data_IF_705868790911
#
_entry.id   IF_705868790911
#
_cell.length_a   1.000
_cell.length_b   1.000
_cell.length_c   1.000
_cell.angle_alpha   90.00
_cell.angle_beta   90.00
_cell.angle_gamma   90.00
#
_symmetry.space_group_name_H-M   'P 1'
#
loop_
_entity.id
_entity.type
_entity.pdbx_description
1 polymer ?
#
# COMPACT_ATOMS: atom_id res chain seq x y z
N UNK A 1 7.57 14.49 10.18
CA UNK A 1 8.45 13.41 9.48
C UNK A 1 8.39 13.72 7.75
N UNK A 2 9.39 13.30 7.31
CA UNK A 2 10.03 13.64 6.24
C UNK A 2 8.44 13.41 5.32
N UNK A 3 8.07 13.85 4.14
CA UNK A 3 7.53 13.53 3.53
C UNK A 3 7.84 12.38 2.49
N UNK A 4 9.40 12.18 2.29
CA UNK A 4 9.62 11.21 1.59
C UNK A 4 10.02 9.82 2.35
N UNK A 5 10.36 9.88 3.66
CA UNK A 5 10.30 9.38 4.62
C UNK A 5 8.86 8.06 4.75
N UNK A 6 7.50 9.30 4.95
CA UNK A 6 6.32 8.78 4.69
C UNK A 6 6.13 8.03 3.61
N UNK A 7 6.63 8.50 1.94
CA UNK A 7 6.22 7.93 0.86
C UNK A 7 6.48 6.41 0.81
N UNK A 8 7.88 6.49 1.50
CA UNK A 8 8.71 5.15 1.34
C UNK A 8 8.17 4.45 1.90
N UNK A 9 7.82 4.58 3.34
CA UNK A 9 7.16 3.35 4.27
C UNK A 9 5.65 2.78 3.45
N UNK A 10 4.77 4.06 2.88
CA UNK A 10 3.70 3.52 2.31
C UNK A 10 4.37 2.39 1.29
N UNK A 11 5.12 2.55 0.61
CA UNK A 11 5.67 2.51 -1.05
C UNK A 11 6.07 1.13 -0.51
N UNK A 12 6.59 0.59 0.70
CA UNK A 12 7.29 -0.98 1.18
C UNK A 12 6.04 -1.61 1.77
N UNK A 13 4.83 -0.92 2.32
CA UNK A 13 3.99 -1.58 2.57
C UNK A 13 2.94 -1.95 1.39
N UNK A 14 2.85 -1.26 0.03
CA UNK A 14 2.13 -1.87 -1.00
C UNK A 14 3.04 -3.07 -1.57
N UNK A 15 4.11 -2.73 -1.51
CA UNK A 15 5.14 -4.16 -1.94
C UNK A 15 4.90 -5.69 -1.34
N UNK A 16 4.83 -5.35 0.11
CA UNK A 16 4.72 -6.33 1.46
C UNK A 16 3.39 -6.95 0.90
N UNK A 17 2.40 -5.85 0.54
CA UNK A 17 1.13 -6.78 0.31
C UNK A 17 0.61 -7.45 -1.52
N UNK A 18 1.67 -7.04 -2.22
CA UNK A 18 2.02 -7.41 -3.93
C UNK A 18 2.88 -9.03 -3.64
N UNK A 19 3.48 -9.20 -2.58
CA UNK A 19 4.26 -10.17 -2.66
C UNK A 19 2.82 -11.09 -1.72
N UNK A 20 2.63 -10.72 -1.03
CA UNK A 20 1.50 -11.38 -0.02
C UNK A 20 0.18 -11.93 -1.15
N UNK A 21 0.02 -10.99 -1.81
CA UNK A 21 -1.43 -11.22 -3.13
C UNK A 21 -0.87 -12.21 -3.99
N UNK A 22 0.57 -11.97 -4.08
CA UNK A 22 0.78 -13.06 -5.43
C UNK A 22 0.77 -14.37 -5.44
N UNK A 23 1.63 -14.82 -3.42
CA UNK A 23 1.54 -15.70 -3.26
C UNK A 23 0.30 -16.69 -2.60
N UNK A 24 -0.88 -15.45 -2.56
CA UNK A 24 -1.70 -16.03 -1.79
C UNK A 24 -2.87 -16.80 -3.05
N UNK A 25 -2.76 -15.70 -4.10
CA UNK A 25 -3.67 -16.14 -5.23
C UNK A 25 -3.64 -17.37 -5.77
N UNK A 26 -2.47 -18.14 -5.18
CA UNK A 26 -1.90 -19.74 -5.98
C UNK A 26 -2.58 -20.52 -5.35
N UNK A 27 -3.60 -19.93 -3.89
CA UNK A 27 -4.44 -20.86 -2.58
C UNK A 27 -5.39 -20.86 -2.77
N UNK A 28 -6.40 -21.38 -3.25
CA UNK A 28 -7.98 -21.19 -3.37
C UNK A 28 -8.35 -21.15 -1.28
N UNK A 29 -8.19 -21.54 -0.55
CA UNK A 29 -8.14 -21.49 0.68
C UNK A 29 -7.70 -20.01 1.80
N UNK A 30 -6.79 -19.71 0.82
CA UNK A 30 -6.25 -18.16 1.09
C UNK A 30 -7.58 -16.88 0.02
N UNK A 31 -8.40 -17.18 -0.17
CA UNK A 31 -9.55 -16.13 -1.32
C UNK A 31 -9.62 -14.92 -0.21
N UNK A 32 -10.03 -15.57 0.64
CA UNK A 32 -10.69 -14.33 1.83
C UNK A 32 -9.64 -13.35 2.46
N UNK A 33 -8.38 -13.64 2.65
CA UNK A 33 -6.73 -13.01 2.95
C UNK A 33 -6.70 -12.42 1.51
N UNK A 34 -6.87 -12.85 0.38
CA UNK A 34 -6.04 -12.09 -1.11
C UNK A 34 -7.26 -10.86 -1.18
N UNK A 35 -8.73 -10.77 -0.84
CA UNK A 35 -9.42 -9.95 -1.02
C UNK A 35 -9.10 -8.84 0.11
N UNK A 36 -9.27 -9.26 1.00
CA UNK A 36 -8.61 -8.30 2.22
C UNK A 36 -7.05 -7.50 2.00
N UNK A 37 -6.48 -8.27 1.59
CA UNK A 37 -5.07 -7.35 0.90
C UNK A 37 -5.19 -6.75 -0.45
N UNK A 38 -5.80 -7.07 -0.84
CA UNK A 38 -6.46 -6.08 -2.38
C UNK A 38 -6.42 -4.56 -1.59
N UNK A 39 -7.90 -5.02 -0.92
CA UNK A 39 -8.68 -4.09 -0.21
C UNK A 39 -7.43 -3.00 0.72
N UNK A 40 -6.35 -3.36 1.56
CA UNK A 40 -5.43 -2.59 2.27
C UNK A 40 -4.36 -2.13 0.92
N UNK A 41 -4.41 -2.70 -0.01
CA UNK A 41 -3.27 -2.05 -0.81
C UNK A 41 -3.75 -0.61 -2.18
N UNK A 42 -5.21 -0.83 -1.65
CA UNK A 42 -5.66 0.03 -2.66
C UNK A 42 -6.31 0.95 -1.81
N UNK A 43 -6.16 0.73 -0.81
CA UNK A 43 -6.47 2.54 0.14
C UNK A 43 -4.78 2.83 0.41
N UNK A 44 -3.98 1.74 0.46
CA UNK A 44 -2.09 2.36 1.05
C UNK A 44 -2.01 2.97 -0.36
N UNK A 45 -2.25 3.00 -1.48
CA UNK A 45 -2.17 3.35 -3.09
C UNK A 45 -2.43 4.81 -3.33
N UNK A 46 -4.10 4.80 -2.14
CA UNK A 46 -4.74 6.36 -2.33
C UNK A 46 -4.17 7.14 -1.36
N UNK A 47 -3.53 6.74 0.00
CA UNK A 47 -3.15 7.59 0.80
C UNK A 47 -1.62 7.98 -0.50
N UNK A 48 -0.99 6.99 -0.58
CA UNK A 48 0.26 7.77 -1.18
C UNK A 48 -0.11 8.84 -1.95
N UNK A 49 -0.65 8.70 -3.04
CA UNK A 49 -1.04 9.44 -4.09
C UNK A 49 -1.56 10.91 -3.36
N UNK A 50 -2.03 10.59 -2.31
CA UNK A 50 -2.63 12.30 -1.67
C UNK A 50 -1.73 12.82 -0.56
N UNK A 51 -0.67 11.89 -0.30
CA UNK A 51 0.59 11.99 0.36
C UNK A 51 1.46 13.03 -0.90
N UNK A 52 1.53 12.19 -1.67
CA UNK A 52 2.82 12.78 -2.90
C UNK A 52 2.14 13.84 -3.40
N UNK A 53 0.64 14.31 -3.75
CA UNK A 53 -0.03 15.71 -3.34
C UNK A 53 0.29 17.11 -3.04
N UNK A 54 0.31 16.39 -1.85
CA UNK A 54 0.55 17.40 -0.36
C UNK A 54 1.93 18.06 -0.72
N UNK A 55 1.75 19.29 -1.79
CA UNK A 55 2.56 20.40 -2.19
C UNK A 55 3.42 20.81 -0.09
N UNK A 56 4.54 20.99 -0.09
CA UNK A 56 5.03 21.37 0.96
C UNK A 56 4.71 22.87 0.98
N UNK A 57 3.96 23.02 1.64
CA UNK A 57 3.58 24.76 1.47
C UNK A 57 5.07 24.81 2.94
N UNK A 58 5.74 25.56 2.89
CA UNK A 58 6.88 26.46 3.69
C UNK A 58 5.92 27.12 4.57
N UNK A 59 5.77 27.04 6.00
CA UNK A 59 5.57 27.45 6.57
C UNK A 59 6.71 28.03 7.84
#
# INVERSE_FOLDING_TARGET
MNKEKTLKIIETRISDLDALIKIGSQNESQKNNVEMWQFARNELVLVRDAVADVEESEV
#
